data_IF_120646290360
#
_entry.id   IF_120646290360
#
_cell.length_a   1.000
_cell.length_b   1.000
_cell.length_c   1.000
_cell.angle_alpha   90.00
_cell.angle_beta   90.00
_cell.angle_gamma   90.00
#
_symmetry.space_group_name_H-M   'P 1'
#
loop_
_entity.id
_entity.type
_entity.pdbx_description
1 polymer ?
#
# COMPACT_ATOMS: atom_id res chain seq x y z
N UNK A 1 -5.87 9.08 -44.31
CA UNK A 1 -4.90 8.79 -44.39
C UNK A 1 -4.10 9.22 -43.11
N UNK A 2 -4.81 8.11 -42.17
CA UNK A 2 -5.12 8.96 -40.72
C UNK A 2 -3.69 8.96 -39.62
N UNK A 3 -3.16 9.32 -38.68
CA UNK A 3 -2.38 9.86 -38.34
C UNK A 3 -2.25 8.80 -36.84
N UNK A 4 -1.05 7.98 -36.54
CA UNK A 4 -0.97 7.62 -35.49
C UNK A 4 0.76 8.00 -35.11
N UNK A 5 1.19 9.26 -34.99
CA UNK A 5 2.28 9.51 -34.16
C UNK A 5 2.67 8.73 -32.52
N UNK A 6 3.35 7.36 -32.74
CA UNK A 6 3.61 7.11 -31.27
C UNK A 6 4.57 8.37 -30.20
N UNK A 7 3.99 8.35 -29.74
CA UNK A 7 4.61 9.84 -28.24
C UNK A 7 5.36 8.81 -27.71
N UNK A 8 6.94 8.59 -28.00
CA UNK A 8 7.85 7.38 -27.38
C UNK A 8 8.21 8.79 -26.30
N UNK A 9 7.41 8.22 -24.93
CA UNK A 9 7.80 9.47 -23.95
C UNK A 9 8.94 9.15 -23.30
N UNK A 10 10.19 10.11 -22.93
CA UNK A 10 11.46 9.44 -22.59
C UNK A 10 11.70 8.74 -21.55
N UNK A 11 11.98 7.24 -21.46
CA UNK A 11 12.47 6.73 -20.55
C UNK A 11 13.92 7.15 -20.25
N UNK A 12 13.84 7.84 -18.96
CA UNK A 12 14.85 8.50 -18.24
C UNK A 12 16.10 7.97 -18.37
N UNK A 13 17.20 8.03 -18.68
CA UNK A 13 18.22 7.92 -18.38
C UNK A 13 19.09 6.83 -17.13
N UNK A 14 18.47 7.66 -15.92
CA UNK A 14 18.63 7.07 -15.13
C UNK A 14 18.03 5.73 -15.10
N UNK A 15 16.92 5.22 -15.32
CA UNK A 15 15.81 3.94 -15.16
C UNK A 15 16.66 2.87 -15.81
N UNK A 16 17.37 3.52 -17.02
CA UNK A 16 18.01 2.23 -18.21
C UNK A 16 19.26 2.32 -17.52
N UNK A 17 20.17 2.98 -17.13
CA UNK A 17 21.10 2.78 -15.80
C UNK A 17 20.74 1.77 -14.98
N UNK A 18 20.24 2.01 -13.89
CA UNK A 18 19.50 1.06 -12.98
C UNK A 18 19.04 0.11 -13.75
N UNK A 19 18.61 -0.26 -14.29
CA UNK A 19 17.65 -1.69 -14.97
C UNK A 19 19.15 -2.39 -15.35
N UNK A 20 20.00 -1.78 -16.29
CA UNK A 20 21.10 -2.46 -16.57
C UNK A 20 22.07 -2.56 -15.52
N UNK A 21 22.53 -2.07 -14.53
CA UNK A 21 23.44 -1.90 -13.36
C UNK A 21 22.53 -3.47 -12.38
N UNK A 22 21.35 -3.62 -11.94
CA UNK A 22 20.60 -4.55 -11.68
C UNK A 22 20.70 -6.11 -12.15
N UNK A 23 21.54 -6.13 -13.61
CA UNK A 23 21.08 -7.48 -14.37
C UNK A 23 22.60 -8.32 -14.59
N UNK A 24 23.55 -7.74 -13.20
CA UNK A 24 25.03 -8.48 -13.63
C UNK A 24 24.93 -10.01 -12.31
N UNK A 25 25.48 -10.41 -11.99
CA UNK A 25 25.58 -11.39 -10.77
C UNK A 25 25.53 -10.59 -9.22
N UNK A 26 24.90 -10.85 -8.15
CA UNK A 26 25.28 -10.42 -7.25
C UNK A 26 26.64 -10.19 -6.59
N UNK A 27 27.66 -11.08 -7.14
CA UNK A 27 28.92 -11.43 -7.15
C UNK A 27 29.84 -9.73 -6.88
N UNK A 28 29.22 -8.95 -8.34
CA UNK A 28 29.44 -8.10 -8.94
C UNK A 28 29.54 -7.00 -8.50
N UNK A 29 28.44 -6.76 -7.90
CA UNK A 29 28.00 -5.51 -6.65
C UNK A 29 29.23 -5.37 -5.33
N UNK A 30 30.01 -4.48 -5.73
CA UNK A 30 30.74 -3.92 -4.52
C UNK A 30 29.33 -3.28 -3.83
N UNK A 31 30.04 -3.02 -2.19
CA UNK A 31 28.61 -2.22 -1.67
C UNK A 31 28.69 -1.25 -2.38
N UNK A 32 28.20 -0.84 -3.38
CA UNK A 32 27.91 0.16 -4.19
C UNK A 32 26.25 1.33 -3.62
N UNK A 33 26.66 2.41 -3.19
CA UNK A 33 25.48 2.91 -2.64
C UNK A 33 24.52 3.84 -3.52
N UNK A 34 24.66 4.00 -4.95
CA UNK A 34 23.60 3.77 -5.78
C UNK A 34 22.95 2.71 -5.75
N UNK A 35 23.34 1.33 -5.87
CA UNK A 35 22.38 0.29 -5.56
C UNK A 35 22.32 0.40 -4.32
N UNK A 36 22.53 0.19 -3.62
CA UNK A 36 21.38 0.02 -2.05
C UNK A 36 20.41 1.38 -2.47
N UNK A 37 20.47 2.66 -3.04
CA UNK A 37 19.74 3.39 -3.43
C UNK A 37 18.69 3.20 -3.77
N UNK A 38 18.61 2.48 -5.28
CA UNK A 38 18.14 2.03 -5.91
C UNK A 38 17.05 0.89 -5.56
N UNK A 39 17.60 0.05 -4.92
CA UNK A 39 17.27 -1.00 -3.91
C UNK A 39 15.53 -0.40 -3.14
N UNK A 40 16.74 0.79 -2.17
CA UNK A 40 15.55 1.35 -1.16
C UNK A 40 14.27 2.26 -2.36
N UNK A 41 14.74 2.64 -2.86
CA UNK A 41 13.07 3.49 -4.05
C UNK A 41 12.41 1.94 -4.29
N UNK A 42 12.99 1.34 -5.17
CA UNK A 42 12.24 0.19 -5.59
C UNK A 42 11.30 -0.64 -3.94
N UNK A 43 11.94 -0.87 -3.30
CA UNK A 43 11.26 -1.27 -1.74
C UNK A 43 10.42 -0.48 -1.02
N UNK A 44 10.48 0.96 -1.26
CA UNK A 44 9.49 1.79 -0.99
C UNK A 44 8.45 1.73 -1.81
N UNK A 45 8.80 2.07 -3.25
CA UNK A 45 7.73 1.63 -4.34
C UNK A 45 6.42 1.11 -4.11
N UNK A 46 6.86 -0.61 -3.89
CA UNK A 46 6.44 -1.58 -3.63
C UNK A 46 5.51 -1.65 -2.74
N UNK A 47 5.51 -0.80 -1.44
CA UNK A 47 5.47 -0.63 0.10
C UNK A 47 4.00 0.58 -0.16
N UNK A 48 4.02 1.55 -1.14
CA UNK A 48 3.04 2.24 -1.80
C UNK A 48 1.98 1.67 -2.57
N UNK A 49 2.69 1.07 -3.72
CA UNK A 49 1.62 0.29 -4.51
C UNK A 49 0.56 -0.63 -3.74
N UNK A 50 1.39 -1.46 -2.94
CA UNK A 50 0.63 -2.48 -2.21
C UNK A 50 -0.40 -2.16 -1.23
N UNK A 51 0.25 -0.89 -0.48
CA UNK A 51 -0.69 -0.54 0.59
C UNK A 51 -1.70 0.05 0.54
N UNK A 52 -1.73 0.73 -0.84
CA UNK A 52 -3.23 1.17 -2.02
C UNK A 52 -3.56 0.02 -2.03
N UNK A 53 -3.31 -0.91 -2.79
CA UNK A 53 -4.06 -1.63 -3.03
C UNK A 53 -4.80 -2.45 -2.00
N UNK A 54 -4.72 -3.00 -0.85
CA UNK A 54 -5.36 -3.00 0.49
C UNK A 54 -5.70 -2.43 0.98
N UNK A 55 -5.43 -0.80 1.04
CA UNK A 55 -6.55 0.30 1.63
C UNK A 55 -8.22 0.06 0.34
N UNK A 56 -7.83 -0.03 -0.73
CA UNK A 56 -8.29 0.03 -1.68
C UNK A 56 -9.68 -1.11 -2.18
N UNK A 57 -9.33 -2.27 -1.85
CA UNK A 57 -10.29 -3.63 -1.90
C UNK A 57 -10.35 -4.49 -0.80
N UNK A 58 -11.35 -5.35 -1.10
CA UNK A 58 -11.20 -6.36 0.26
C UNK A 58 -10.00 -7.12 0.00
N UNK A 59 -8.98 -7.28 0.93
CA UNK A 59 -7.84 -7.89 0.83
C UNK A 59 -7.92 -9.54 0.89
N UNK A 60 -9.22 -10.22 1.11
CA UNK A 60 -9.16 -11.11 1.37
C UNK A 60 -9.52 -12.10 0.08
N UNK A 61 -10.08 -10.94 -1.51
CA UNK A 61 -10.02 -11.31 -2.53
C UNK A 61 -8.94 -11.02 -3.14
N UNK A 62 -7.67 -10.53 -3.09
CA UNK A 62 -6.85 -9.98 -3.49
C UNK A 62 -5.41 -11.52 -3.73
N UNK A 63 -5.39 -11.62 -4.94
CA UNK A 63 -4.31 -12.63 -5.68
C UNK A 63 -3.04 -11.95 -5.08
N UNK A 64 -1.80 -12.09 -5.12
CA UNK A 64 -0.54 -11.49 -5.21
C UNK A 64 0.54 -11.89 -6.31
N UNK A 65 0.15 -13.44 -6.46
CA UNK A 65 0.86 -14.31 -7.18
C UNK A 65 -0.06 -15.46 -7.69
N UNK A 66 0.72 -15.82 -8.35
CA UNK A 66 0.18 -17.07 -9.51
C UNK A 66 -0.36 -18.05 -8.67
N UNK A 67 0.47 -17.95 -7.71
CA UNK A 67 0.78 -19.90 -6.85
C UNK A 67 0.77 -19.61 -5.46
N UNK A 68 -0.20 -18.39 -4.60
CA UNK A 68 -0.57 -17.83 -3.46
C UNK A 68 -0.98 -18.80 -2.94
N UNK A 69 -1.76 -20.37 -3.54
CA UNK A 69 -2.26 -21.34 -2.83
C UNK A 69 -0.98 -21.82 -2.13
N UNK A 70 0.14 -22.13 -3.37
CA UNK A 70 1.10 -22.83 -2.94
C UNK A 70 2.08 -22.03 -1.84
N UNK A 71 1.82 -20.89 -1.82
CA UNK A 71 2.79 -20.31 -0.89
C UNK A 71 2.36 -19.88 0.47
N UNK A 72 0.83 -20.42 0.45
CA UNK A 72 0.11 -19.93 1.80
C UNK A 72 0.04 -21.22 2.75
N UNK A 73 0.03 -22.49 1.49
CA UNK A 73 0.23 -23.92 1.70
C UNK A 73 1.67 -24.54 2.80
N UNK A 74 2.80 -24.17 2.17
CA UNK A 74 3.98 -23.97 2.45
C UNK A 74 4.80 -23.37 3.75
N UNK A 75 3.93 -22.33 3.54
CA UNK A 75 4.06 -21.19 4.32
C UNK A 75 3.32 -21.66 6.08
N UNK A 76 2.46 -21.86 6.30
CA UNK A 76 1.82 -22.21 7.27
C UNK A 76 1.99 -23.86 7.60
N UNK A 77 2.60 -24.97 6.73
CA UNK A 77 3.10 -25.99 6.83
C UNK A 77 4.64 -25.82 7.98
N UNK A 78 4.88 -24.98 7.51
CA UNK A 78 6.85 -24.44 8.42
C UNK A 78 6.62 -24.06 9.65
N UNK A 79 5.22 -22.58 9.40
CA UNK A 79 5.25 -21.97 10.46
C UNK A 79 4.13 -21.63 11.17
N UNK A 80 2.82 -22.85 11.13
CA UNK A 80 1.85 -23.40 11.99
C UNK A 80 1.72 -22.23 12.47
N UNK A 81 2.09 -21.63 13.84
CA UNK A 81 2.04 -20.72 15.06
C UNK A 81 2.36 -19.42 15.13
N UNK A 82 3.43 -19.34 13.91
CA UNK A 82 4.07 -17.60 13.79
C UNK A 82 2.81 -16.77 13.23
N UNK A 83 2.67 -16.05 14.70
CA UNK A 83 1.22 -14.69 14.40
C UNK A 83 2.22 -14.02 13.12
N UNK A 84 0.58 -13.51 12.55
CA UNK A 84 1.69 -12.61 11.22
C UNK A 84 0.40 -11.68 11.74
N UNK A 85 -0.40 -11.11 12.39
CA UNK A 85 -1.32 -9.97 12.93
C UNK A 85 0.11 -8.35 13.28
N UNK A 86 0.98 -9.08 14.55
CA UNK A 86 2.38 -8.63 14.97
C UNK A 86 3.18 -9.51 14.90
N UNK A 87 4.27 -9.22 14.04
CA UNK A 87 5.30 -9.48 14.30
C UNK A 87 6.07 -9.23 14.99
N UNK A 88 7.05 -10.11 15.65
CA UNK A 88 8.24 -9.92 16.20
C UNK A 88 9.15 -9.97 15.49
N UNK A 89 10.42 -8.81 15.18
CA UNK A 89 11.20 -8.70 13.95
C UNK A 89 12.66 -9.94 14.95
N UNK A 90 12.55 -10.43 15.89
CA UNK A 90 13.78 -11.09 16.38
C UNK A 90 13.40 -12.44 16.17
N UNK A 91 12.44 -12.96 16.01
CA UNK A 91 11.49 -14.09 15.73
C UNK A 91 11.81 -14.28 14.19
N UNK A 92 11.73 -13.37 13.63
CA UNK A 92 11.87 -13.38 11.97
C UNK A 92 13.24 -14.05 11.53
N UNK A 93 13.99 -13.30 12.46
CA UNK A 93 15.71 -12.69 12.53
C UNK A 93 16.36 -14.12 12.91
N UNK A 94 16.01 -15.18 14.21
CA UNK A 94 16.37 -16.13 14.69
C UNK A 94 17.06 -16.59 14.24
N UNK A 95 18.08 -17.40 14.85
CA UNK A 95 18.81 -18.54 13.81
C UNK A 95 18.05 -19.63 13.39
N UNK A 96 17.01 -20.23 14.12
CA UNK A 96 15.67 -21.46 13.84
C UNK A 96 14.72 -20.96 12.50
N UNK A 97 14.50 -19.52 12.55
CA UNK A 97 13.70 -18.81 11.26
C UNK A 97 14.50 -19.02 10.35
N UNK A 98 16.00 -18.44 10.44
CA UNK A 98 16.65 -18.67 9.33
C UNK A 98 16.36 -19.83 8.68
N UNK A 99 17.30 -21.22 9.24
CA UNK A 99 16.94 -22.49 8.86
C UNK A 99 15.69 -23.04 8.54
N UNK A 100 14.26 -22.26 8.15
CA UNK A 100 13.12 -22.50 8.08
C UNK A 100 13.02 -21.76 6.95
N UNK A 101 13.59 -20.10 6.85
CA UNK A 101 13.30 -19.56 5.51
C UNK A 101 13.69 -19.22 4.58
N UNK A 102 15.51 -20.01 5.12
CA UNK A 102 16.21 -20.51 3.65
C UNK A 102 15.66 -21.24 2.97
N UNK A 103 15.46 -22.77 2.68
CA UNK A 103 14.44 -24.03 2.17
C UNK A 103 13.22 -23.10 1.56
N UNK A 104 12.72 -22.73 2.54
CA UNK A 104 11.03 -21.91 2.13
C UNK A 104 11.64 -21.34 0.84
N UNK A 105 12.24 -19.68 1.04
CA UNK A 105 12.81 -19.36 -0.15
C UNK A 105 12.93 -19.69 -1.59
N UNK A 106 14.07 -20.80 -0.87
CA UNK A 106 14.64 -21.63 -2.14
C UNK A 106 13.34 -22.54 -3.10
N UNK A 107 12.29 -22.79 -2.23
CA UNK A 107 11.35 -23.73 -3.18
C UNK A 107 10.47 -23.00 -4.28
N UNK A 108 10.60 -21.42 -4.00
CA UNK A 108 10.16 -20.57 -4.76
C UNK A 108 11.35 -20.09 -6.03
N UNK A 109 12.72 -20.47 -5.68
CA UNK A 109 13.32 -19.96 -7.16
C UNK A 109 12.97 -20.77 -8.44
N UNK A 110 12.69 -19.65 -9.56
CA UNK A 110 12.49 -20.12 -10.87
C UNK A 110 10.57 -19.91 -10.96
N UNK A 111 10.16 -19.83 -9.58
CA UNK A 111 8.53 -19.76 -9.41
C UNK A 111 7.71 -18.60 -9.48
N UNK A 112 8.53 -18.02 -8.71
CA UNK A 112 7.88 -16.80 -7.82
C UNK A 112 8.86 -15.43 -8.94
N UNK A 113 8.83 -14.58 -9.32
CA UNK A 113 9.13 -13.61 -10.04
C UNK A 113 10.46 -12.98 -9.25
N UNK A 114 11.54 -12.65 -9.10
CA UNK A 114 12.69 -11.87 -7.88
C UNK A 114 12.18 -12.28 -6.95
N UNK A 115 11.97 -13.25 -6.74
CA UNK A 115 11.47 -14.29 -5.29
C UNK A 115 12.43 -13.77 -3.81
N UNK A 116 13.89 -13.68 -4.31
CA UNK A 116 14.51 -13.15 -3.40
C UNK A 116 14.73 -11.36 -3.54
N UNK A 117 13.78 -10.70 -4.13
CA UNK A 117 14.15 -9.42 -3.94
C UNK A 117 13.95 -8.67 -2.73
N UNK A 118 14.20 -7.76 -2.11
CA UNK A 118 14.11 -6.58 -1.66
C UNK A 118 12.95 -6.03 -1.30
N UNK A 119 12.15 -6.31 -0.18
CA UNK A 119 11.10 -5.45 -0.26
C UNK A 119 10.28 -5.15 1.44
N UNK A 120 9.81 -4.05 1.36
CA UNK A 120 9.51 -3.63 2.85
C UNK A 120 7.97 -4.64 3.52
N UNK A 121 8.23 -4.64 4.77
CA UNK A 121 7.36 -5.45 5.48
C UNK A 121 6.90 -4.92 6.68
N UNK A 122 5.22 -4.90 6.74
CA UNK A 122 4.73 -4.32 8.58
C UNK A 122 4.93 -5.15 9.06
N UNK A 123 5.87 -4.69 10.01
CA UNK A 123 5.72 -5.70 11.43
C UNK A 123 3.94 -5.57 11.99
N UNK A 124 3.49 -4.81 12.68
CA UNK A 124 1.90 -4.62 12.87
C UNK A 124 1.22 -4.31 11.37
N UNK A 125 0.44 -5.60 10.94
CA UNK A 125 -0.88 -5.15 10.08
C UNK A 125 -1.77 -4.23 9.85
N UNK A 126 -1.89 -3.78 11.28
CA UNK A 126 -3.26 -2.23 10.79
C UNK A 126 -2.71 -1.22 11.09
N UNK A 127 -1.13 -1.14 11.09
CA UNK A 127 -0.45 0.25 10.68
C UNK A 127 0.02 0.51 9.23
N UNK A 128 0.40 1.58 8.67
CA UNK A 128 1.15 1.56 8.02
C UNK A 128 2.37 1.58 7.72
N UNK A 129 3.09 1.83 6.64
CA UNK A 129 4.87 1.63 6.50
C UNK A 129 4.77 3.05 7.68
N UNK A 130 5.99 2.60 8.41
CA UNK A 130 7.23 3.63 9.21
C UNK A 130 8.34 2.79 9.39
N UNK A 131 9.44 4.24 9.86
CA UNK A 131 10.89 3.48 10.30
C UNK A 131 10.47 2.21 11.31
N UNK A 132 9.87 2.57 12.41
CA UNK A 132 9.51 1.92 13.18
C UNK A 132 8.52 0.51 13.41
N UNK A 133 7.67 0.69 12.15
CA UNK A 133 6.67 -0.35 11.51
C UNK A 133 7.05 -1.50 10.73
N UNK A 134 8.19 -1.12 10.21
CA UNK A 134 8.80 -2.21 8.66
C UNK A 134 10.04 -2.29 8.88
N UNK A 135 10.34 -3.56 8.60
CA UNK A 135 11.69 -4.09 7.92
C UNK A 135 11.76 -4.54 6.54
N UNK A 136 12.90 -4.52 6.54
CA UNK A 136 13.36 -5.85 5.19
C UNK A 136 13.08 -7.28 4.78
N UNK A 137 12.39 -7.56 4.04
CA UNK A 137 12.66 -9.05 3.85
C UNK A 137 12.41 -9.37 2.34
N UNK A 138 13.21 -10.63 2.19
CA UNK A 138 13.37 -11.10 0.69
C UNK A 138 11.44 -10.92 0.26
N UNK A 139 11.05 -10.83 -1.21
CA UNK A 139 9.56 -10.94 -1.30
C UNK A 139 8.76 -12.11 -1.41
N UNK A 140 9.22 -13.46 -1.36
CA UNK A 140 8.78 -14.52 -1.04
C UNK A 140 8.36 -14.30 0.30
N UNK A 141 9.26 -14.11 1.26
CA UNK A 141 8.73 -13.50 2.80
C UNK A 141 7.65 -13.02 3.14
N UNK A 142 8.08 -11.65 1.94
CA UNK A 142 6.63 -10.87 2.13
C UNK A 142 5.55 -11.36 1.60
N UNK A 143 5.29 -12.02 0.30
CA UNK A 143 4.19 -12.72 -0.39
C UNK A 143 3.88 -13.76 0.82
N UNK A 144 4.40 -14.48 1.68
CA UNK A 144 4.26 -15.93 2.51
C UNK A 144 3.45 -14.54 3.72
N UNK A 145 3.65 -13.80 4.39
CA UNK A 145 3.22 -12.79 5.45
C UNK A 145 1.88 -12.50 4.92
N UNK A 146 2.10 -11.39 3.78
CA UNK A 146 0.54 -10.82 3.67
C UNK A 146 -0.45 -11.64 2.72
N UNK A 147 0.03 -12.77 2.00
CA UNK A 147 -1.10 -13.40 1.71
C UNK A 147 -1.99 -14.16 2.86
N UNK A 148 -1.10 -14.60 3.68
CA UNK A 148 -1.61 -15.01 4.80
C UNK A 148 -2.95 -13.76 6.30
N UNK A 149 -2.14 -12.78 5.87
CA UNK A 149 -2.61 -11.55 6.29
C UNK A 149 -4.05 -11.46 5.85
N UNK A 150 -3.85 -11.57 4.52
CA UNK A 150 -5.63 -11.70 3.89
C UNK A 150 -5.99 -13.01 4.14
N UNK A 151 -5.47 -13.85 3.90
CA UNK A 151 -6.87 -15.15 3.82
C UNK A 151 -7.35 -15.28 5.39
N UNK A 152 -6.62 -14.45 6.34
CA UNK A 152 -6.96 -14.93 7.61
C UNK A 152 -7.45 -13.69 8.43
N UNK A 153 -7.52 -12.30 7.26
CA UNK A 153 -8.18 -10.90 7.63
C UNK A 153 -8.20 -10.55 8.55
N UNK A 154 -6.87 -10.12 8.40
CA UNK A 154 -5.95 -9.61 9.58
C UNK A 154 -5.86 -8.15 8.45
N UNK A 155 -5.74 -8.21 7.54
CA UNK A 155 -5.39 -6.91 6.69
C UNK A 155 -7.31 -6.03 6.26
N UNK A 156 -8.25 -6.64 6.37
CA UNK A 156 -9.39 -6.15 6.91
C UNK A 156 -9.16 -4.68 7.56
N UNK A 157 -8.73 -4.57 8.58
CA UNK A 157 -8.88 -3.40 9.52
C UNK A 157 -7.99 -2.18 8.54
N UNK A 158 -7.30 -2.59 7.64
CA UNK A 158 -6.69 -1.48 6.66
C UNK A 158 -7.72 -0.57 5.97
N UNK A 159 -8.36 -2.01 5.07
CA UNK A 159 -9.44 -1.00 4.14
C UNK A 159 -10.61 -0.55 5.21
N UNK A 160 -10.67 -0.71 6.36
CA UNK A 160 -12.03 0.10 6.72
C UNK A 160 -11.38 1.74 7.52
N UNK A 161 -10.64 1.37 8.28
CA UNK A 161 -9.60 2.72 8.64
C UNK A 161 -9.69 3.98 7.44
N UNK A 162 -9.48 3.80 6.63
CA UNK A 162 -9.47 4.36 5.20
C UNK A 162 -10.85 4.81 4.95
N UNK A 163 -11.81 4.04 4.51
CA UNK A 163 -13.24 4.65 4.31
C UNK A 163 -14.07 5.09 5.29
N UNK A 164 -14.20 4.77 6.46
CA UNK A 164 -14.58 5.84 7.63
C UNK A 164 -13.69 7.26 7.84
N UNK A 165 -12.35 7.56 7.49
CA UNK A 165 -11.69 8.96 7.19
C UNK A 165 -12.37 9.43 6.24
N UNK A 166 -12.74 8.69 4.99
CA UNK A 166 -13.05 9.43 3.58
C UNK A 166 -14.63 9.89 4.16
N UNK A 167 -15.20 8.74 4.77
CA UNK A 167 -16.91 9.73 5.13
C UNK A 167 -16.65 10.78 6.49
N UNK A 168 -15.66 10.79 7.21
CA UNK A 168 -15.78 12.06 7.87
C UNK A 168 -15.05 13.46 7.36
N UNK A 169 -14.31 13.33 6.33
CA UNK A 169 -13.46 14.37 5.32
C UNK A 169 -14.90 15.18 4.40
N UNK A 170 -15.73 14.03 4.15
CA UNK A 170 -17.39 14.52 3.04
C UNK A 170 -18.21 14.89 3.85
N UNK A 171 -18.22 14.75 5.23
CA UNK A 171 -19.46 15.35 5.85
C UNK A 171 -19.07 16.85 6.31
N UNK A 172 -17.66 17.10 6.96
CA UNK A 172 -17.25 18.04 7.43
C UNK A 172 -18.00 19.31 6.34
N UNK A 173 -18.12 19.09 4.99
CA UNK A 173 -18.50 20.16 4.17
C UNK A 173 -19.44 20.19 3.15
N UNK A 174 -20.72 19.73 3.91
CA UNK A 174 -22.27 20.57 3.44
C UNK A 174 -22.90 21.00 4.81
N UNK A 175 -22.58 21.35 5.70
CA UNK A 175 -23.09 22.36 6.70
C UNK A 175 -22.79 23.94 6.65
N UNK A 176 -22.30 24.29 5.49
CA UNK A 176 -22.03 25.83 5.44
C UNK A 176 -22.38 26.81 3.84
N UNK A 177 -23.46 25.60 3.83
CA UNK A 177 -24.02 26.67 2.39
C UNK A 177 -25.53 26.93 2.23
N UNK A 178 -26.31 26.39 4.00
CA UNK A 178 -27.62 26.73 4.28
C UNK A 178 -28.43 27.63 5.02
N UNK A 179 -27.31 28.71 5.19
CA UNK A 179 -27.97 29.98 6.29
C UNK A 179 -27.54 31.65 5.75
N UNK A 180 -28.67 31.42 4.62
CA UNK A 180 -28.90 33.02 4.04
C UNK A 180 -30.41 32.54 3.53
N UNK A 181 -31.37 32.83 3.64
CA UNK A 181 -32.53 32.69 3.00
C UNK A 181 -33.80 32.67 4.22
N UNK A 182 -33.61 33.73 5.10
CA UNK A 182 -35.56 34.23 5.52
C UNK A 182 -35.02 35.34 6.58
N UNK A 183 -35.38 36.51 6.21
CA UNK A 183 -35.68 37.87 6.91
C UNK A 183 -37.17 37.55 6.57
N UNK A 184 -37.77 38.04 8.12
CA UNK A 184 -38.83 38.49 8.60
C UNK A 184 -39.10 39.72 7.25
N UNK A 185 -40.62 40.22 7.74
CA UNK A 185 -42.23 40.05 8.14
C UNK A 185 -42.71 40.88 7.72
N UNK A 186 -44.13 40.07 7.45
CA UNK A 186 -45.01 40.88 7.40
C UNK A 186 -45.61 41.36 8.34
N UNK A 187 -46.58 42.81 8.28
CA UNK A 187 -47.19 43.44 9.02
C UNK A 187 -48.13 44.43 8.22
N UNK A 188 -49.24 44.23 8.23
CA UNK A 188 -50.14 45.17 6.87
C UNK A 188 -51.00 45.81 8.46
N UNK A 189 -50.35 47.42 8.33
CA UNK A 189 -51.34 48.57 9.20
C UNK A 189 -51.22 49.81 8.35
N UNK A 190 -52.49 49.90 7.46
CA UNK A 190 -53.05 50.72 7.22
C UNK A 190 -53.13 52.38 7.57
N UNK A 191 -53.78 53.00 6.51
CA UNK A 191 -54.01 54.19 7.36
C UNK A 191 -53.18 55.69 6.54
N UNK A 192 -53.41 56.44 5.41
CA UNK A 192 -53.60 57.58 4.93
C UNK A 192 -53.00 58.53 5.93
N UNK A 193 -52.30 59.37 4.61
CA UNK A 193 -52.71 60.97 4.48
C UNK A 193 -51.30 61.64 3.84
N UNK A 194 -51.48 61.87 2.41
CA UNK A 194 -50.50 63.08 2.29
C UNK A 194 -51.89 63.94 0.93
N UNK A 195 -52.08 64.89 1.48
CA UNK A 195 -52.53 66.30 1.60
C UNK A 195 -51.18 66.63 1.08
N UNK A 196 -50.82 67.66 0.00
CA UNK A 196 -51.05 68.87 -0.31
C UNK A 196 -49.55 69.15 -0.20
N UNK A 197 -48.52 69.91 -0.89
CA UNK A 197 -49.05 71.47 -1.44
C UNK A 197 -47.58 72.12 -2.01
N UNK A 198 -47.73 72.83 -3.06
CA UNK A 198 -47.17 73.36 -3.92
C UNK A 198 -46.66 72.89 -5.17
#
# INVERSE_FOLDING_TARGET
MDAAGESEEPVSGEALSIAHALSHPPESYGNDPDIEMAWAIRAMQHAEVYYKLISSVDPQFLKLTKVDDQIYSEFREIFETLRVDVLDPEELKSESAKEKWRPFCLKFEGIVEDYNYGTLLRLDCSQGYTEENTIFAPRIQFFAIEIARNREGYNKAVSVSIQDKEGEEGAGNKEEAAEKGADSGGEKEEGANREGEK
#
